data_IF_468013102184
#
_entry.id   IF_468013102184
#
_cell.length_a   1.000
_cell.length_b   1.000
_cell.length_c   1.000
_cell.angle_alpha   90.00
_cell.angle_beta   90.00
_cell.angle_gamma   90.00
#
_symmetry.space_group_name_H-M   'P 1'
#
loop_
_entity.id
_entity.type
_entity.pdbx_description
1 polymer ?
#
# COMPACT_ATOMS: atom_id res chain seq x y z
N UNK A 1 -42.68 23.13 24.66
CA UNK A 1 -42.20 21.73 23.42
C UNK A 1 -41.49 22.72 21.72
N UNK A 2 -41.38 23.79 21.67
CA UNK A 2 -40.75 24.20 20.86
C UNK A 2 -39.34 24.20 21.24
N UNK A 3 -38.85 24.69 22.40
CA UNK A 3 -37.37 23.91 22.72
C UNK A 3 -36.80 23.21 22.81
N UNK A 4 -37.49 21.87 23.32
CA UNK A 4 -36.83 20.70 23.75
C UNK A 4 -36.77 19.91 22.11
N UNK A 5 -37.58 20.01 21.08
CA UNK A 5 -37.38 19.80 19.80
C UNK A 5 -36.12 20.22 18.90
N UNK A 6 -35.82 21.59 19.07
CA UNK A 6 -34.90 22.03 18.76
C UNK A 6 -33.47 21.25 19.17
N UNK A 7 -32.93 20.93 20.66
CA UNK A 7 -32.15 20.62 21.63
C UNK A 7 -31.80 18.88 20.84
N UNK A 8 -32.67 18.35 20.62
CA UNK A 8 -32.64 17.24 20.16
C UNK A 8 -32.79 17.01 18.48
N UNK A 9 -32.87 18.15 17.80
CA UNK A 9 -32.60 18.05 16.24
C UNK A 9 -30.96 18.41 16.24
N UNK A 10 -30.30 19.43 17.17
CA UNK A 10 -29.43 19.93 17.35
C UNK A 10 -28.41 18.26 18.20
N UNK A 11 -28.53 17.49 18.92
CA UNK A 11 -28.50 16.32 19.14
C UNK A 11 -27.63 15.47 18.07
N UNK A 12 -29.16 15.81 16.80
CA UNK A 12 -29.07 14.16 15.75
C UNK A 12 -27.86 14.85 15.57
N UNK A 13 -27.48 16.10 14.74
CA UNK A 13 -26.96 17.08 13.97
C UNK A 13 -25.58 16.85 14.26
N UNK A 14 -25.25 16.66 15.70
CA UNK A 14 -24.33 16.61 15.77
C UNK A 14 -23.45 14.79 16.26
N UNK A 15 -24.10 14.41 16.45
CA UNK A 15 -24.31 12.88 16.46
C UNK A 15 -24.06 12.38 14.55
N UNK A 16 -24.64 12.88 14.29
CA UNK A 16 -25.03 12.44 12.43
C UNK A 16 -23.89 13.03 12.08
N UNK A 17 -22.69 14.07 12.71
CA UNK A 17 -21.75 14.63 12.18
C UNK A 17 -20.56 14.20 12.83
N UNK A 18 -20.95 13.86 13.56
CA UNK A 18 -20.01 12.58 14.44
C UNK A 18 -19.60 11.11 13.56
N UNK A 19 -20.29 11.15 12.96
CA UNK A 19 -20.31 9.78 12.13
C UNK A 19 -19.82 9.49 11.25
N UNK A 20 -19.86 10.72 9.95
CA UNK A 20 -18.82 10.92 9.10
C UNK A 20 -17.54 11.52 9.47
N UNK A 21 -16.91 11.45 10.67
CA UNK A 21 -15.61 12.46 11.25
C UNK A 21 -14.45 11.09 11.70
N UNK A 22 -14.49 9.75 10.76
CA UNK A 22 -13.27 9.26 11.26
C UNK A 22 -12.37 9.11 10.49
N UNK A 23 -11.32 9.97 11.13
CA UNK A 23 -10.38 10.19 10.08
C UNK A 23 -9.96 8.95 9.16
N UNK A 24 -9.75 8.52 8.22
CA UNK A 24 -9.23 7.06 7.45
C UNK A 24 -7.95 6.83 7.87
N UNK A 25 -8.03 5.13 8.50
CA UNK A 25 -6.80 4.58 8.28
C UNK A 25 -6.47 3.57 7.91
N UNK A 26 -5.32 3.74 6.99
CA UNK A 26 -4.42 2.53 5.91
C UNK A 26 -3.67 1.90 6.75
N UNK A 27 -3.51 0.83 6.21
CA UNK A 27 -2.47 -0.38 6.12
C UNK A 27 -2.13 -0.72 4.51
N UNK A 28 -0.92 -0.30 3.91
CA UNK A 28 0.25 -0.77 3.03
C UNK A 28 0.25 -1.85 2.80
N UNK A 29 0.51 -2.71 1.93
CA UNK A 29 1.13 -3.85 1.80
C UNK A 29 1.41 -4.01 0.56
N UNK A 30 3.09 -4.27 0.41
CA UNK A 30 3.85 -3.79 -0.25
C UNK A 30 5.07 -4.95 -0.64
N UNK A 31 5.70 -5.40 -1.54
CA UNK A 31 6.31 -6.23 -1.71
C UNK A 31 7.91 -5.65 -1.69
N UNK A 32 8.36 -4.78 -2.43
CA UNK A 32 9.40 -3.54 -2.34
C UNK A 32 9.38 -2.72 -1.63
N UNK A 33 10.55 -2.06 -1.00
CA UNK A 33 10.82 -0.37 -0.72
C UNK A 33 10.50 0.20 -1.88
N UNK A 34 10.22 0.90 -2.37
CA UNK A 34 8.99 1.96 -2.99
C UNK A 34 8.05 1.78 -3.94
N UNK A 35 7.52 0.57 -3.77
CA UNK A 35 6.15 0.50 -4.19
C UNK A 35 4.84 1.27 -3.63
N UNK A 36 5.31 2.11 -2.64
CA UNK A 36 4.08 3.01 -2.00
C UNK A 36 4.48 4.23 -2.54
N UNK A 37 5.44 4.55 -3.30
CA UNK A 37 5.27 5.97 -4.92
C UNK A 37 3.87 5.37 -5.50
N UNK A 38 3.59 4.28 -5.73
CA UNK A 38 2.27 3.83 -6.16
C UNK A 38 0.95 4.31 -5.57
N UNK A 39 0.78 4.39 -4.62
CA UNK A 39 -0.01 5.05 -3.38
C UNK A 39 0.13 6.86 -3.17
N UNK A 40 1.54 6.96 -3.37
CA UNK A 40 2.12 8.52 -2.55
C UNK A 40 0.99 9.76 -2.48
N UNK A 41 0.23 9.96 -3.68
CA UNK A 41 -0.50 11.07 -3.51
C UNK A 41 -1.86 10.73 -2.99
N UNK A 42 -2.40 9.38 -2.86
CA UNK A 42 -3.81 9.09 -1.89
C UNK A 42 -2.94 9.18 -0.31
N UNK A 43 -1.97 8.59 -0.53
CA UNK A 43 -1.49 8.36 1.31
C UNK A 43 -1.13 10.15 1.44
N UNK A 44 -0.48 10.62 0.52
CA UNK A 44 0.00 12.16 1.11
C UNK A 44 -1.86 12.93 1.69
N UNK A 45 -2.38 13.03 0.95
CA UNK A 45 -3.96 13.09 0.72
C UNK A 45 -4.53 12.91 2.61
N UNK A 46 -4.10 11.59 2.36
CA UNK A 46 -4.75 10.72 4.11
C UNK A 46 -4.39 11.21 4.99
N UNK A 47 -3.45 11.75 5.19
CA UNK A 47 -2.08 12.01 6.57
C UNK A 47 -2.58 13.47 6.51
N UNK A 48 -2.29 14.45 5.77
CA UNK A 48 -2.16 15.91 5.84
C UNK A 48 -3.36 16.20 5.66
N UNK A 49 -4.37 15.95 4.72
CA UNK A 49 -5.75 16.63 4.26
C UNK A 49 -6.69 16.37 5.15
N UNK A 50 -6.79 14.93 5.42
CA UNK A 50 -7.83 14.40 6.08
C UNK A 50 -7.69 14.03 7.51
N UNK A 51 -6.41 14.38 7.81
CA UNK A 51 -6.18 13.85 8.96
C UNK A 51 -5.48 12.78 9.71
N UNK A 52 -5.55 11.75 8.49
CA UNK A 52 -5.64 10.12 8.66
C UNK A 52 -4.61 9.48 9.18
N UNK A 53 -4.52 8.29 9.14
CA UNK A 53 -3.53 7.75 9.61
C UNK A 53 -2.89 6.40 8.75
N UNK A 54 -1.52 6.30 8.13
CA UNK A 54 -1.07 5.31 7.31
C UNK A 54 0.04 4.45 7.68
N UNK A 55 0.05 3.15 7.69
CA UNK A 55 0.80 2.32 8.30
C UNK A 55 1.10 1.76 7.05
N UNK A 56 2.81 0.96 7.29
CA UNK A 56 3.29 0.20 5.68
C UNK A 56 4.05 -1.03 6.08
N UNK A 57 3.22 -2.49 5.74
CA UNK A 57 4.40 -3.01 5.65
C UNK A 57 5.03 -3.78 4.41
N UNK A 58 6.14 -3.92 4.15
CA UNK A 58 7.04 -4.33 3.38
C UNK A 58 7.59 -5.61 3.45
N UNK A 59 7.70 -6.30 2.10
CA UNK A 59 7.77 -8.19 2.19
C UNK A 59 9.04 -8.43 2.12
N UNK A 60 9.90 -7.42 1.15
CA UNK A 60 10.92 -7.89 0.58
C UNK A 60 12.10 -6.35 1.42
N UNK A 61 13.32 -6.68 1.22
CA UNK A 61 14.03 -5.86 1.13
C UNK A 61 14.54 -5.00 -0.06
N UNK A 62 14.15 -5.76 -1.15
CA UNK A 62 14.47 -4.94 -2.69
C UNK A 62 15.65 -5.25 -2.83
N UNK A 63 16.60 -6.25 -2.67
CA UNK A 63 18.14 -6.60 -2.93
C UNK A 63 18.39 -6.87 -4.07
N UNK A 64 17.13 -7.81 -4.97
CA UNK A 64 17.33 -8.01 -6.37
C UNK A 64 17.41 -6.22 -6.93
N UNK A 65 17.54 -5.31 -6.55
CA UNK A 65 17.51 -4.04 -7.21
C UNK A 65 18.81 -3.28 -7.92
N UNK A 66 19.80 -4.53 -7.27
CA UNK A 66 21.36 -4.23 -7.36
C UNK A 66 21.65 -3.60 -8.68
N UNK A 67 21.24 -4.43 -9.80
CA UNK A 67 21.44 -4.03 -11.24
C UNK A 67 20.69 -2.44 -11.68
N UNK A 68 20.15 -2.07 -10.74
CA UNK A 68 19.50 -1.02 -11.05
C UNK A 68 20.27 0.26 -10.25
N UNK A 69 21.18 0.19 -9.58
CA UNK A 69 21.85 0.66 -8.39
C UNK A 69 23.10 2.03 -8.61
N UNK A 70 23.12 1.90 -10.11
CA UNK A 70 24.33 3.41 -10.13
C UNK A 70 23.94 4.17 -9.86
N UNK A 71 23.10 4.94 -9.51
CA UNK A 71 22.67 6.46 -9.03
C UNK A 71 23.64 5.86 -7.17
N UNK A 72 22.65 5.28 -7.13
CA UNK A 72 22.67 5.11 -5.17
C UNK A 72 24.32 4.48 -4.89
N UNK A 73 24.93 4.09 -5.92
CA UNK A 73 26.51 3.44 -5.94
C UNK A 73 27.14 4.50 -5.60
N UNK A 74 27.31 5.56 -6.95
CA UNK A 74 27.95 6.92 -6.77
C UNK A 74 27.68 7.86 -5.73
N UNK A 75 26.34 7.79 -4.76
CA UNK A 75 26.04 8.53 -3.86
C UNK A 75 26.68 7.76 -2.28
N UNK A 76 26.81 6.86 -2.55
CA UNK A 76 27.35 5.81 -1.25
C UNK A 76 28.72 5.55 -1.18
N UNK A 77 29.58 5.38 -2.73
CA UNK A 77 30.67 5.28 -2.86
C UNK A 77 31.13 3.50 -2.28
N UNK A 78 29.66 2.59 -2.68
CA UNK A 78 29.89 1.03 -2.89
C UNK A 78 29.21 0.86 -4.13
N UNK A 79 30.02 -0.20 -4.68
CA UNK A 79 29.90 -1.11 -5.75
C UNK A 79 28.67 -2.00 -5.85
N UNK A 80 27.84 -0.91 -5.57
CA UNK A 80 25.94 -1.85 -5.44
C UNK A 80 25.75 -2.36 -6.64
N UNK A 81 25.92 -2.27 -7.79
CA UNK A 81 25.94 -2.72 -8.78
C UNK A 81 26.37 -4.18 -8.93
N UNK A 82 27.52 -4.95 -8.31
CA UNK A 82 27.94 -5.83 -8.00
C UNK A 82 26.90 -6.84 -7.13
N UNK A 83 26.06 -7.98 -7.79
CA UNK A 83 25.11 -9.17 -6.74
C UNK A 83 25.53 -8.71 -5.54
N UNK A 84 26.90 -9.82 -5.41
CA UNK A 84 26.96 -10.15 -4.11
C UNK A 84 27.21 -8.85 -3.09
N UNK A 85 27.38 -7.40 -3.51
CA UNK A 85 27.67 -6.38 -2.62
C UNK A 85 26.16 -5.48 -2.56
N UNK A 86 25.75 -5.45 -4.21
CA UNK A 86 24.44 -5.25 -3.90
C UNK A 86 23.30 -5.71 -2.77
N UNK A 87 23.00 -7.26 -2.86
CA UNK A 87 22.45 -7.91 -2.04
C UNK A 87 22.63 -7.89 -0.26
N UNK A 88 23.96 -7.30 0.15
CA UNK A 88 24.19 -7.70 1.30
C UNK A 88 24.08 -5.29 1.48
N UNK A 89 24.09 -5.09 0.97
CA UNK A 89 24.25 -3.51 1.09
C UNK A 89 23.10 -2.69 0.88
N UNK A 90 21.97 -3.36 -0.25
CA UNK A 90 20.91 -2.46 -0.28
C UNK A 90 19.87 -2.52 0.48
N UNK A 91 19.78 -3.83 1.60
CA UNK A 91 18.13 -4.11 2.68
C UNK A 91 18.53 -2.80 3.01
N UNK A 92 19.81 -2.27 3.79
CA UNK A 92 19.69 -1.16 4.93
C UNK A 92 19.53 0.18 3.85
N UNK A 93 19.83 0.51 2.74
CA UNK A 93 19.97 1.54 1.98
C UNK A 93 18.23 1.58 1.49
N UNK A 94 17.63 0.61 1.01
CA UNK A 94 16.53 1.14 0.69
C UNK A 94 15.28 1.20 1.79
N UNK A 95 15.41 0.39 2.85
CA UNK A 95 14.74 0.63 3.86
C UNK A 95 14.67 2.39 4.71
N UNK A 96 16.34 2.70 4.78
CA UNK A 96 16.50 4.15 4.92
C UNK A 96 15.78 4.79 3.92
N UNK A 97 15.32 5.30 2.43
CA UNK A 97 15.59 5.49 1.90
C UNK A 97 13.49 5.41 1.50
N UNK A 98 13.06 4.41 2.38
CA UNK A 98 11.69 4.38 2.01
C UNK A 98 11.11 5.11 3.49
N UNK A 99 12.01 5.16 4.48
CA UNK A 99 11.47 5.81 5.81
C UNK A 99 11.50 7.42 5.69
N UNK A 100 12.52 7.48 4.81
CA UNK A 100 12.69 9.04 4.30
C UNK A 100 11.35 9.16 3.86
N UNK A 101 11.11 8.81 2.63
CA UNK A 101 10.27 9.31 1.42
C UNK A 101 8.60 9.42 2.43
N UNK A 102 8.80 8.00 3.00
CA UNK A 102 7.37 7.34 3.88
C UNK A 102 7.64 8.61 4.62
N UNK A 103 8.22 9.29 5.48
CA UNK A 103 8.00 10.62 6.65
C UNK A 103 7.56 12.14 5.97
N UNK A 104 7.40 11.96 4.57
CA UNK A 104 7.44 13.49 4.17
C UNK A 104 5.76 12.57 3.48
N UNK A 105 5.41 11.15 3.16
CA UNK A 105 4.27 10.99 3.30
C UNK A 105 3.55 10.97 4.60
N UNK A 106 3.79 10.89 5.54
CA UNK A 106 3.34 11.18 7.13
C UNK A 106 2.87 9.52 7.27
N UNK A 107 3.69 8.46 6.92
CA UNK A 107 3.93 6.95 7.10
C UNK A 107 3.90 7.08 9.05
N UNK A 108 3.63 6.72 9.87
CA UNK A 108 3.86 6.23 10.99
C UNK A 108 5.07 5.16 11.92
N UNK A 109 4.37 3.75 11.12
CA UNK A 109 5.31 2.48 11.17
C UNK A 109 5.39 1.88 10.41
N UNK A 110 6.75 1.09 10.55
CA UNK A 110 7.33 0.42 9.38
C UNK A 110 7.28 -0.72 9.83
N UNK A 111 6.60 -1.88 8.75
CA UNK A 111 7.02 -3.18 9.67
C UNK A 111 7.41 -4.30 7.95
N UNK A 112 8.86 -4.48 8.60
CA UNK A 112 9.93 -5.20 7.53
C UNK A 112 9.62 -6.72 7.84
N UNK A 113 9.38 -7.46 6.50
CA UNK A 113 9.26 -8.92 6.70
C UNK A 113 10.65 -9.54 6.43
N UNK A 114 11.73 -9.16 5.98
CA UNK A 114 12.82 -9.46 5.52
C UNK A 114 12.83 -11.13 4.49
N UNK A 115 11.99 -10.92 3.84
CA UNK A 115 11.84 -11.98 3.05
C UNK A 115 12.24 -11.41 1.69
N UNK A 116 13.19 -12.64 1.34
CA UNK A 116 14.03 -12.79 0.01
C UNK A 116 13.71 -12.04 -1.14
N UNK A 117 14.01 -11.36 -1.56
CA UNK A 117 13.73 -10.61 -3.07
C UNK A 117 14.84 -11.20 -4.36
N UNK A 118 14.31 -11.76 -4.76
CA UNK A 118 15.27 -13.50 -5.79
C UNK A 118 15.55 -12.66 -7.41
N UNK A 119 14.68 -11.87 -7.87
CA UNK A 119 15.07 -11.59 -9.36
C UNK A 119 13.71 -11.14 -9.72
N UNK A 120 13.09 -10.41 -11.19
CA UNK A 120 12.08 -10.12 -11.48
C UNK A 120 11.78 -11.42 -12.08
N UNK A 121 10.05 -11.87 -11.89
CA UNK A 121 9.77 -12.53 -12.63
C UNK A 121 7.91 -12.08 -12.62
N UNK A 122 6.69 -12.56 -13.59
CA UNK A 122 5.52 -12.61 -13.77
C UNK A 122 4.98 -13.86 -12.99
N UNK A 123 5.76 -14.94 -12.50
CA UNK A 123 4.99 -15.93 -11.64
C UNK A 123 4.88 -15.69 -10.07
N UNK A 124 3.74 -15.61 -9.81
CA UNK A 124 3.37 -15.72 -8.18
C UNK A 124 3.89 -16.98 -7.83
N UNK A 125 2.68 -18.10 -8.57
CA UNK A 125 3.51 -19.55 -7.62
C UNK A 125 4.53 -19.37 -7.05
N UNK A 126 5.80 -19.56 -8.15
CA UNK A 126 7.47 -19.40 -7.68
C UNK A 126 7.37 -18.89 -6.37
N UNK A 127 7.06 -17.35 -6.28
CA UNK A 127 6.93 -16.89 -4.92
C UNK A 127 6.50 -17.30 -3.94
N UNK A 128 5.44 -17.37 -3.71
CA UNK A 128 4.61 -18.66 -2.52
C UNK A 128 4.92 -19.37 -2.22
N UNK A 129 5.83 -20.60 -3.44
CA UNK A 129 5.50 -21.78 -2.84
C UNK A 129 7.22 -21.62 -2.47
N UNK A 130 8.13 -21.44 -2.86
CA UNK A 130 9.71 -21.65 -3.47
C UNK A 130 9.72 -20.48 -2.48
N UNK A 131 10.12 -19.43 -2.31
CA UNK A 131 10.78 -17.78 -2.11
C UNK A 131 10.29 -17.28 -0.58
N UNK A 132 9.22 -17.13 -0.40
CA UNK A 132 8.61 -16.96 0.31
C UNK A 132 7.75 -17.86 1.59
N UNK A 133 8.50 -17.58 2.76
CA UNK A 133 7.54 -17.67 4.20
C UNK A 133 6.15 -17.01 4.06
N UNK A 134 5.56 -17.78 3.21
CA UNK A 134 3.91 -17.51 2.88
C UNK A 134 3.46 -17.41 4.77
N UNK A 135 3.53 -18.55 5.23
CA UNK A 135 3.07 -18.67 6.85
C UNK A 135 3.23 -17.05 8.04
N UNK A 136 4.54 -16.70 7.83
CA UNK A 136 4.77 -15.89 8.87
C UNK A 136 4.08 -14.59 8.06
N UNK A 137 4.36 -13.98 6.71
CA UNK A 137 4.07 -13.25 6.24
C UNK A 137 2.70 -12.91 6.60
N UNK A 138 1.42 -13.95 6.72
CA UNK A 138 0.14 -13.84 7.33
C UNK A 138 -0.25 -13.52 8.52
N UNK A 139 0.67 -14.25 9.41
CA UNK A 139 1.04 -14.17 10.58
C UNK A 139 1.36 -12.92 10.87
N UNK A 140 2.45 -12.26 10.28
CA UNK A 140 2.13 -10.56 10.51
C UNK A 140 1.45 -10.05 10.45
N UNK A 141 0.75 -9.96 9.23
CA UNK A 141 -0.12 -9.29 8.58
C UNK A 141 -1.34 -9.25 9.48
N UNK A 142 -1.99 -10.69 9.93
CA UNK A 142 -2.87 -10.43 10.89
C UNK A 142 -2.44 -10.04 12.06
N UNK A 143 -1.40 -10.13 12.96
CA UNK A 143 -0.66 -9.24 14.11
C UNK A 143 -0.74 -7.94 14.15
N UNK A 144 -0.25 -7.43 13.20
CA UNK A 144 -0.82 -5.70 12.77
C UNK A 144 -2.45 -5.31 12.74
N UNK A 145 -3.31 -6.22 12.09
CA UNK A 145 -4.05 -5.91 11.91
C UNK A 145 -5.50 -6.40 13.53
N UNK A 146 -4.43 -7.12 14.57
CA UNK A 146 -5.20 -7.27 15.63
C UNK A 146 -4.51 -6.15 16.52
N UNK A 147 -3.20 -5.37 15.98
CA UNK A 147 -3.28 -4.31 17.42
C UNK A 147 -3.68 -2.80 16.99
N UNK A 148 -4.05 -2.65 15.93
CA UNK A 148 -4.57 -1.60 15.33
C UNK A 148 -5.75 -1.74 14.20
N UNK A 149 -6.64 -0.84 14.44
CA UNK A 149 -7.55 -0.74 13.37
C UNK A 149 -7.32 -0.03 11.94
N UNK A 150 -7.63 -1.00 11.27
CA UNK A 150 -7.46 0.40 9.96
C UNK A 150 -8.62 -0.04 9.11
N UNK A 151 -9.56 0.82 7.80
CA UNK A 151 -10.22 0.95 7.46
C UNK A 151 -9.76 0.10 6.06
N UNK A 152 -9.13 0.47 5.96
CA UNK A 152 -8.94 0.27 4.28
C UNK A 152 -6.84 -0.53 4.61
N UNK A 153 -7.15 -1.31 3.60
CA UNK A 153 -5.76 -2.19 3.41
C UNK A 153 -5.44 -1.90 1.44
N UNK A 154 -4.55 -1.07 1.17
CA UNK A 154 -3.62 -0.61 0.14
C UNK A 154 -3.07 -2.05 -0.46
N UNK A 155 -3.02 -2.22 -2.04
CA UNK A 155 -1.98 -3.15 -2.23
C UNK A 155 -2.12 -2.90 -3.79
N UNK A 156 -0.92 -3.40 -4.49
CA UNK A 156 -1.05 -2.80 -6.00
C UNK A 156 -1.64 -4.27 -6.54
N UNK A 157 -2.68 -3.39 -7.38
CA UNK A 157 -3.53 -4.28 -8.47
C UNK A 157 -2.47 -5.65 -9.46
N UNK A 158 -3.10 -6.65 -8.82
CA UNK A 158 -2.45 -7.90 -9.66
C UNK A 158 -2.41 -8.74 -11.30
N UNK A 159 -2.68 -7.72 -11.72
CA UNK A 159 -2.85 -7.88 -12.94
C UNK A 159 -1.75 -9.13 -14.05
N UNK A 160 -2.13 -9.46 -14.81
CA UNK A 160 -1.20 -10.74 -15.29
C UNK A 160 -0.06 -10.19 -15.41
N UNK A 161 0.27 -8.52 -16.01
CA UNK A 161 1.49 -7.72 -16.29
C UNK A 161 2.24 -7.72 -15.10
N UNK A 162 1.55 -7.93 -14.19
CA UNK A 162 2.18 -7.24 -13.03
C UNK A 162 3.12 -7.87 -12.56
N UNK A 163 4.72 -7.47 -11.52
CA UNK A 163 5.38 -8.87 -11.51
C UNK A 163 4.84 -9.54 -9.91
N UNK A 164 5.66 -10.80 -10.64
CA UNK A 164 5.01 -11.61 -9.63
C UNK A 164 5.14 -12.03 -7.84
N UNK A 165 6.12 -11.21 -7.77
CA UNK A 165 6.04 -10.49 -5.53
C UNK A 165 5.38 -9.58 -5.68
N UNK A 166 4.80 -8.50 -6.44
CA UNK A 166 3.53 -7.43 -6.01
C UNK A 166 1.75 -8.83 -6.38
N UNK A 167 2.51 -9.69 -6.84
CA UNK A 167 0.80 -10.40 -7.03
C UNK A 167 1.16 -11.46 -5.72
N UNK A 168 2.21 -11.74 -5.46
CA UNK A 168 2.17 -12.59 -4.38
C UNK A 168 1.94 -11.61 -2.83
N UNK A 169 2.34 -10.16 -3.14
CA UNK A 169 1.95 -9.55 -1.99
C UNK A 169 0.47 -9.14 -1.37
N UNK A 170 -0.22 -8.98 -2.72
CA UNK A 170 -2.04 -8.81 -2.55
C UNK A 170 -2.17 -10.53 -2.80
N UNK A 171 -1.97 -11.63 -3.19
CA UNK A 171 -2.37 -12.62 -2.85
C UNK A 171 -2.07 -13.09 -1.20
N UNK A 172 -1.43 -12.81 -0.75
CA UNK A 172 -0.79 -13.03 0.81
C UNK A 172 -1.62 -12.04 1.42
N UNK A 173 -1.79 -10.86 1.49
CA UNK A 173 -3.20 -9.86 1.96
C UNK A 173 -4.74 -10.08 1.75
N UNK A 174 -4.76 -10.74 1.19
CA UNK A 174 -6.08 -11.31 0.91
C UNK A 174 -6.53 -12.19 1.74
N UNK A 175 -5.54 -13.05 1.51
CA UNK A 175 -5.52 -14.63 2.18
C UNK A 175 -5.41 -14.34 3.94
N UNK A 176 -4.90 -13.38 4.25
CA UNK A 176 -4.40 -13.22 5.68
C UNK A 176 -5.94 -13.01 6.14
N UNK A 177 -6.19 -12.03 5.33
CA UNK A 177 -7.72 -11.12 5.64
C UNK A 177 -8.90 -11.96 5.89
N UNK A 178 -8.84 -12.70 4.64
CA UNK A 178 -9.83 -14.16 4.97
C UNK A 178 -10.07 -14.59 6.33
N UNK A 179 -8.67 -15.00 6.64
CA UNK A 179 -8.25 -16.30 7.53
C UNK A 179 -8.87 -14.90 8.88
N UNK A 180 -8.26 -13.93 8.80
CA UNK A 180 -8.49 -12.78 10.34
C UNK A 180 -9.95 -12.71 10.78
N UNK A 181 -10.14 -13.24 12.26
CA UNK A 181 -10.95 -13.12 13.28
C UNK A 181 -11.64 -11.87 13.40
N UNK A 182 -12.61 -11.50 13.11
CA UNK A 182 -12.65 -9.98 13.62
C UNK A 182 -13.96 -9.41 12.98
N UNK A 183 -14.91 -9.21 14.05
CA UNK A 183 -16.64 -8.30 13.34
C UNK A 183 -16.03 -7.63 12.49
N UNK A 184 -15.17 -6.28 12.64
CA UNK A 184 -14.88 -5.41 11.53
C UNK A 184 -13.64 -5.81 10.89
N UNK A 185 -13.54 -5.87 9.28
CA UNK A 185 -12.05 -6.56 8.39
C UNK A 185 -12.28 -4.91 7.53
N UNK A 186 -10.95 -4.61 7.13
CA UNK A 186 -10.67 -3.67 6.41
C UNK A 186 -11.48 -3.88 4.62
N UNK A 187 -11.22 -2.95 4.11
CA UNK A 187 -12.03 -3.23 2.44
C UNK A 187 -10.46 -3.24 1.86
N UNK A 188 -9.57 -3.65 1.25
CA UNK A 188 -8.50 -4.19 0.56
C UNK A 188 -9.09 -3.07 -0.99
N UNK A 189 -8.42 -2.82 -1.12
CA UNK A 189 -7.83 -1.78 -2.53
C UNK A 189 -6.66 -2.49 -3.42
N UNK A 190 -7.06 -2.87 -4.31
CA UNK A 190 -5.94 -2.78 -5.38
C UNK A 190 -5.89 -1.37 -6.10
N UNK A 191 -4.73 -1.01 -6.52
CA UNK A 191 -4.55 0.10 -6.62
C UNK A 191 -3.50 0.32 -7.96
N UNK A 192 -3.52 1.10 -8.93
CA UNK A 192 -2.92 1.15 -10.24
C UNK A 192 -2.47 2.40 -10.77
N UNK A 193 -1.43 2.57 -11.42
CA UNK A 193 -1.27 3.92 -12.00
C UNK A 193 -2.11 3.67 -13.43
N UNK A 194 -2.84 4.86 -13.48
CA UNK A 194 -3.01 5.02 -15.54
C UNK A 194 -2.38 6.14 -15.70
N UNK A 195 -2.33 6.12 -16.95
CA UNK A 195 -2.44 7.47 -17.70
C UNK A 195 -3.34 8.47 -17.47
N UNK A 196 -3.20 10.00 -17.49
CA UNK A 196 -4.31 10.90 -17.91
C UNK A 196 -4.91 10.62 -19.16
N UNK A 197 -4.07 10.33 -20.38
CA UNK A 197 -4.33 10.17 -21.84
C UNK A 197 -5.46 8.62 -21.39
N UNK A 198 -5.64 7.29 -20.76
CA UNK A 198 -5.94 6.48 -20.57
C UNK A 198 -7.23 6.92 -20.56
N UNK A 199 -8.15 6.36 -21.81
CA UNK A 199 -9.79 7.08 -21.70
C UNK A 199 -10.51 6.12 -21.32
N UNK A 200 -10.12 4.63 -20.63
CA UNK A 200 -10.73 4.07 -19.99
C UNK A 200 -9.87 2.81 -19.43
N UNK A 201 -9.46 2.73 -17.90
CA UNK A 201 -8.67 1.48 -17.33
C UNK A 201 -9.09 0.18 -17.94
N UNK A 202 -8.41 -0.07 -18.09
CA UNK A 202 -8.68 -2.05 -18.46
C UNK A 202 -9.40 -2.46 -17.31
N UNK A 203 -10.51 -3.27 -17.50
CA UNK A 203 -11.39 -4.09 -16.55
C UNK A 203 -10.42 -5.40 -16.15
N UNK A 204 -10.52 -5.44 -15.01
CA UNK A 204 -9.62 -6.33 -14.25
C UNK A 204 -10.92 -7.54 -12.90
N UNK A 205 -10.78 -8.62 -13.10
CA UNK A 205 -11.89 -9.82 -13.24
C UNK A 205 -10.99 -10.13 -11.98
N UNK A 206 -9.75 -10.34 -11.70
CA UNK A 206 -8.90 -11.45 -11.48
C UNK A 206 -8.49 -12.17 -11.25
N UNK A 207 -7.26 -12.74 -10.95
CA UNK A 207 -6.50 -13.85 -11.47
C UNK A 207 -6.87 -15.43 -11.85
N UNK A 208 -7.00 -15.86 -13.08
CA UNK A 208 -8.05 -17.18 -12.71
C UNK A 208 -7.14 -18.23 -11.76
N UNK A 209 -5.92 -18.42 -11.36
CA UNK A 209 -5.54 -19.33 -10.29
C UNK A 209 -5.59 -19.00 -9.28
N UNK A 210 -5.61 -17.21 -8.85
CA UNK A 210 -6.03 -16.95 -7.71
C UNK A 210 -7.82 -16.30 -7.36
N UNK A 211 -8.63 -17.03 -7.37
CA UNK A 211 -9.93 -16.82 -7.24
C UNK A 211 -10.20 -15.44 -5.99
N UNK A 212 -9.54 -15.56 -5.16
CA UNK A 212 -9.26 -14.82 -4.24
C UNK A 212 -9.28 -13.58 -4.19
N UNK A 213 -8.61 -13.51 -5.50
CA UNK A 213 -7.96 -11.50 -6.37
C UNK A 213 -9.34 -11.33 -7.16
N UNK A 214 -10.95 -12.02 -7.32
CA UNK A 214 -11.58 -11.89 -7.52
C UNK A 214 -12.22 -10.72 -7.39
N UNK A 215 -12.83 -9.51 -8.54
CA UNK A 215 -13.20 -8.40 -7.68
C UNK A 215 -14.61 -8.31 -8.17
N UNK A 216 -15.37 -7.79 -7.38
CA UNK A 216 -16.89 -7.12 -7.50
C UNK A 216 -17.23 -6.64 -8.34
N UNK A 217 -16.63 -5.25 -9.06
CA UNK A 217 -16.58 -4.10 -10.32
C UNK A 217 -15.84 -4.31 -10.97
N UNK A 218 -15.80 -4.47 -12.38
CA UNK A 218 -14.45 -4.61 -13.00
C UNK A 218 -13.95 -3.21 -13.75
N UNK A 219 -14.86 -1.86 -12.84
CA UNK A 219 -14.13 -0.52 -13.21
C UNK A 219 -13.52 -0.35 -11.78
N UNK A 220 -12.48 0.53 -11.80
CA UNK A 220 -12.27 1.78 -10.18
C UNK A 220 -13.82 2.31 -9.66
N UNK A 221 -13.53 2.07 -8.48
CA UNK A 221 -14.01 2.50 -7.70
C UNK A 221 -14.23 3.64 -7.03
N UNK A 222 -12.79 3.96 -7.45
CA UNK A 222 -12.30 5.63 -6.85
C UNK A 222 -11.04 5.74 -7.92
N UNK A 223 -11.14 6.91 -8.41
CA UNK A 223 -10.10 7.61 -9.08
C UNK A 223 -9.38 8.92 -8.06
N UNK A 224 -8.32 9.05 -8.55
CA UNK A 224 -7.47 10.29 -8.01
C UNK A 224 -6.68 10.94 -8.89
N UNK A 225 -6.53 12.05 -9.20
CA UNK A 225 -6.43 13.13 -9.86
C UNK A 225 -4.93 13.49 -9.45
N UNK A 226 -3.58 13.44 -9.49
CA UNK A 226 -2.75 13.85 -9.19
C UNK A 226 -2.05 14.92 -9.21
N UNK A 227 -2.71 15.37 -10.11
CA UNK A 227 -2.38 16.89 -10.62
C UNK A 227 -3.71 17.95 -10.34
N UNK A 228 -3.98 17.08 -9.39
CA UNK A 228 -4.67 18.50 -8.53
C UNK A 228 -3.92 18.83 -7.76
N UNK A 229 -3.96 20.49 -7.90
CA UNK A 229 -3.02 21.53 -7.02
C UNK A 229 -3.64 21.85 -5.77
N UNK A 230 -2.97 21.91 -4.65
CA UNK A 230 -2.91 22.00 -3.02
C UNK A 230 -1.40 22.92 -3.13
N UNK A 231 -2.05 23.21 -1.27
CA UNK A 231 -1.30 24.17 -0.34
C UNK A 231 -1.08 25.57 -1.03
N UNK A 232 -0.12 26.16 -0.44
CA UNK A 232 0.17 27.87 -0.94
C UNK A 232 0.15 28.08 -2.42
N UNK A 233 -1.08 28.91 -2.52
CA UNK A 233 -1.55 29.86 -3.40
C UNK A 233 -1.49 28.47 -4.69
N UNK A 234 -1.70 27.20 -4.06
CA UNK A 234 -2.16 26.16 -5.18
C UNK A 234 -0.71 25.51 -6.10
N UNK A 235 0.69 25.74 -5.56
CA UNK A 235 1.67 25.92 -6.37
C UNK A 235 2.28 24.23 -6.20
N UNK A 236 1.41 23.56 -5.46
CA UNK A 236 1.85 22.04 -5.23
C UNK A 236 1.00 21.43 -5.99
N UNK A 237 0.82 20.17 -6.67
CA UNK A 237 0.54 18.51 -6.80
C UNK A 237 1.18 17.75 -6.25
N UNK A 238 0.23 16.72 -6.27
CA UNK A 238 0.33 15.35 -5.91
C UNK A 238 1.30 14.50 -6.28
N UNK A 239 1.85 14.80 -7.81
CA UNK A 239 2.63 14.58 -8.98
C UNK A 239 4.63 14.21 -8.25
#
# INVERSE_FOLDING_TARGET
MKTTIHIAIFILLTMYAKMYSQNPSVLIITAHPDDETGFAATIYKITHDLNGKADIIVITNGEAGYKYSSIAQDIYHIELTKEAIGREYLPSIRKKELMSGGAILGLRDYYFLDQKDTYYTLDADSVLHYVWDTTLIKRRIQQVLSTKHYDFIFTLLPTNSTHGHHKAATILALSALQEFQSKSKPIIIGCSLADSTAIKPEPFFGLQTYPITAVKNDFPSAQFNRNQSFGYNNKLDYS
#
